data_IF_154548286379
#
_entry.id   IF_154548286379
#
_cell.length_a   1.000
_cell.length_b   1.000
_cell.length_c   1.000
_cell.angle_alpha   90.00
_cell.angle_beta   90.00
_cell.angle_gamma   90.00
#
_symmetry.space_group_name_H-M   'P 1'
#
loop_
_entity.id
_entity.type
_entity.pdbx_description
1 polymer ?
#
# COMPACT_ATOMS: atom_id res chain seq x y z
N UNK A 1 9.70 -9.76 -14.82
CA UNK A 1 8.54 -9.36 -15.40
C UNK A 1 8.75 -9.26 -16.32
N UNK A 2 7.19 -9.98 -17.24
CA UNK A 2 7.00 -9.68 -18.64
C UNK A 2 5.77 -8.63 -18.73
N UNK A 3 4.73 -8.61 -18.14
CA UNK A 3 3.67 -7.59 -17.72
C UNK A 3 3.42 -6.50 -16.75
N UNK A 4 3.44 -5.15 -17.09
CA UNK A 4 3.00 -4.36 -15.64
C UNK A 4 2.11 -4.92 -14.56
N UNK A 5 2.65 -4.68 -13.61
CA UNK A 5 1.47 -5.26 -12.32
C UNK A 5 0.20 -4.25 -12.00
N UNK A 6 -0.65 -5.40 -11.41
CA UNK A 6 -1.74 -4.36 -11.11
C UNK A 6 -1.77 -3.22 -10.22
N UNK A 7 -0.82 -3.65 -9.24
CA UNK A 7 -0.71 -2.87 -7.96
C UNK A 7 0.75 -2.87 -7.56
N UNK A 8 0.86 -2.16 -6.95
CA UNK A 8 2.44 -2.14 -5.93
C UNK A 8 2.26 -1.79 -4.75
N UNK A 9 3.31 -2.68 -3.93
CA UNK A 9 3.50 -2.44 -2.50
C UNK A 9 4.68 -1.90 -2.40
N UNK A 10 4.98 -0.57 -1.68
CA UNK A 10 5.96 0.55 -1.34
C UNK A 10 6.55 0.47 0.60
N UNK A 11 7.41 -0.36 0.36
CA UNK A 11 8.13 0.28 1.86
C UNK A 11 9.09 1.67 2.11
N UNK A 12 8.34 2.60 3.06
CA UNK A 12 9.26 3.82 2.94
C UNK A 12 8.67 4.77 1.72
N UNK A 13 7.34 5.38 1.36
CA UNK A 13 6.96 5.97 0.59
C UNK A 13 7.58 7.41 0.76
N UNK A 14 8.08 7.48 1.44
CA UNK A 14 9.20 8.64 1.24
C UNK A 14 10.54 8.63 0.60
N UNK A 15 11.11 7.49 1.06
CA UNK A 15 12.18 6.96 0.82
C UNK A 15 12.20 6.60 -1.03
N UNK A 16 10.93 6.08 -1.28
CA UNK A 16 10.39 5.69 -2.99
C UNK A 16 9.50 6.37 -3.35
N UNK A 17 9.70 7.78 -2.82
CA UNK A 17 8.96 8.57 -3.43
C UNK A 17 8.24 8.96 -5.28
N UNK A 18 10.08 7.97 -5.93
CA UNK A 18 9.78 8.63 -7.69
C UNK A 18 8.88 7.04 -8.10
N UNK A 19 8.91 5.69 -7.25
CA UNK A 19 8.05 4.26 -7.56
C UNK A 19 6.38 4.98 -7.59
N UNK A 20 6.71 5.61 -6.66
CA UNK A 20 4.89 6.36 -6.70
C UNK A 20 4.25 7.36 -7.38
N UNK A 21 5.40 7.88 -7.58
CA UNK A 21 5.12 9.05 -8.43
C UNK A 21 5.19 8.43 -10.15
N UNK A 22 5.72 7.66 -10.50
CA UNK A 22 5.77 6.55 -11.73
C UNK A 22 4.48 5.60 -11.94
N UNK A 23 3.64 4.99 -10.52
CA UNK A 23 2.83 4.58 -10.21
C UNK A 23 1.48 5.44 -10.65
N UNK A 24 1.78 6.48 -10.34
CA UNK A 24 0.64 7.55 -10.25
C UNK A 24 0.57 7.73 -11.51
N UNK A 25 1.48 8.32 -12.25
CA UNK A 25 1.73 8.25 -13.94
C UNK A 25 0.94 6.99 -14.87
N UNK A 26 1.27 6.24 -14.30
CA UNK A 26 1.04 4.90 -15.29
C UNK A 26 -0.10 4.37 -14.79
N UNK A 27 -1.22 5.17 -13.62
CA UNK A 27 -2.22 4.69 -13.33
C UNK A 27 -2.65 3.36 -12.47
N UNK A 28 -1.26 2.65 -11.91
CA UNK A 28 -0.96 1.59 -10.54
C UNK A 28 -1.77 2.17 -9.71
N UNK A 29 -2.12 1.23 -8.77
CA UNK A 29 -2.63 1.01 -7.29
C UNK A 29 -1.58 1.31 -7.06
N UNK A 30 -1.16 2.13 -6.13
CA UNK A 30 -0.79 2.31 -4.97
C UNK A 30 -0.68 1.80 -3.87
N UNK A 31 0.13 1.43 -2.98
CA UNK A 31 -0.23 0.80 -1.63
C UNK A 31 1.21 1.10 -1.09
N UNK A 32 0.88 2.07 0.46
CA UNK A 32 2.50 2.27 0.79
C UNK A 32 2.67 1.56 2.41
N UNK A 33 3.95 1.64 3.23
CA UNK A 33 4.31 1.78 4.54
C UNK A 33 4.71 3.07 4.64
N UNK A 34 3.83 3.80 5.45
CA UNK A 34 4.50 5.32 5.33
C UNK A 34 4.78 5.63 7.11
N UNK A 35 5.66 6.39 7.45
CA UNK A 35 6.11 7.09 8.79
C UNK A 35 5.61 8.67 8.60
N UNK A 36 6.38 9.15 9.95
CA UNK A 36 5.71 10.47 10.15
C UNK A 36 5.97 11.83 9.12
N UNK A 37 7.49 11.10 8.06
CA UNK A 37 7.70 11.98 7.11
C UNK A 37 7.01 11.30 5.55
N UNK A 38 6.14 10.30 5.95
CA UNK A 38 5.44 9.96 4.12
C UNK A 38 4.78 10.46 3.66
N UNK A 39 4.07 11.08 2.40
CA UNK A 39 3.19 11.62 1.64
C UNK A 39 1.84 10.95 1.77
N UNK A 40 0.60 10.99 2.20
CA UNK A 40 -0.23 10.46 2.19
C UNK A 40 -0.90 10.14 0.87
N UNK A 41 -0.84 11.39 0.31
CA UNK A 41 -1.36 11.95 -1.73
C UNK A 41 -0.49 11.57 -2.68
N UNK A 42 0.24 10.80 -2.79
CA UNK A 42 1.12 9.98 -3.42
C UNK A 42 0.29 8.09 -3.47
N UNK A 43 0.06 7.61 -2.89
CA UNK A 43 -0.81 6.38 -2.32
C UNK A 43 -2.35 6.23 -2.47
N UNK A 44 -2.83 5.38 -2.84
CA UNK A 44 -4.29 5.19 -2.87
C UNK A 44 -4.80 4.38 -0.93
N UNK A 45 -3.81 4.01 -0.83
CA UNK A 45 -4.03 3.96 0.37
C UNK A 45 -2.50 3.34 1.39
N UNK A 46 -2.34 3.23 2.96
CA UNK A 46 -1.24 3.11 3.70
C UNK A 46 -0.95 2.62 4.69
N UNK A 47 -0.28 1.83 5.18
CA UNK A 47 -0.03 1.28 6.47
C UNK A 47 0.82 2.38 7.51
N UNK A 48 0.30 3.21 8.65
CA UNK A 48 1.31 3.87 9.22
C UNK A 48 2.32 2.96 10.41
N UNK A 49 3.32 3.09 10.07
CA UNK A 49 3.92 2.33 10.71
C UNK A 49 6.43 2.99 10.48
N UNK A 50 6.73 2.61 11.33
CA UNK A 50 8.39 2.64 11.44
C UNK A 50 8.81 1.77 10.27
N UNK A 51 9.24 2.42 9.17
CA UNK A 51 9.67 2.06 7.92
C UNK A 51 11.61 2.25 8.54
N UNK A 52 12.21 2.81 9.89
CA UNK A 52 13.28 2.95 9.90
C UNK A 52 13.78 1.91 10.88
N UNK A 53 12.98 0.50 11.17
CA UNK A 53 13.53 -0.59 12.13
C UNK A 53 13.09 -2.01 11.30
N UNK A 54 13.92 -2.68 11.08
CA UNK A 54 13.51 -4.12 10.42
C UNK A 54 12.90 -5.00 11.43
N UNK A 55 12.45 -5.25 12.25
CA UNK A 55 11.30 -5.48 13.29
C UNK A 55 10.32 -4.97 12.85
N UNK A 56 10.15 -3.65 12.91
CA UNK A 56 8.98 -3.37 12.08
C UNK A 56 8.46 -3.95 10.77
N UNK A 57 9.03 -4.20 9.64
CA UNK A 57 9.44 -3.91 8.29
C UNK A 57 8.83 -5.92 8.72
N UNK A 58 10.09 -6.67 9.14
CA UNK A 58 9.58 -7.94 8.97
C UNK A 58 8.06 -8.31 9.35
N UNK A 59 8.17 -7.57 9.97
CA UNK A 59 6.59 -8.22 11.05
C UNK A 59 5.25 -7.81 10.31
N UNK A 60 5.50 -6.51 9.40
CA UNK A 60 4.63 -6.46 8.12
C UNK A 60 4.26 -7.52 7.19
N UNK A 61 5.87 -7.64 6.58
CA UNK A 61 6.25 -8.48 5.45
C UNK A 61 5.88 -10.36 5.76
N UNK A 62 6.08 -10.50 7.46
CA UNK A 62 5.83 -11.59 7.53
C UNK A 62 4.25 -11.78 7.53
N UNK A 63 3.28 -11.08 7.90
CA UNK A 63 2.17 -10.97 8.05
C UNK A 63 1.37 -11.26 6.45
N UNK A 64 2.05 -10.29 5.64
CA UNK A 64 1.78 -10.32 4.38
C UNK A 64 1.81 -11.18 3.75
N UNK A 65 2.88 -12.06 3.74
CA UNK A 65 3.54 -13.01 3.52
C UNK A 65 2.63 -14.30 3.61
N UNK A 66 2.00 -14.26 5.18
CA UNK A 66 0.48 -15.42 5.67
C UNK A 66 -0.83 -15.00 5.04
N UNK A 67 -0.69 -13.84 4.58
CA UNK A 67 -2.15 -13.63 4.16
C UNK A 67 -2.33 -14.16 3.03
N UNK A 68 -0.92 -13.45 1.49
CA UNK A 68 -1.12 -14.14 0.36
C UNK A 68 -0.81 -15.50 0.03
N UNK A 69 -0.26 -16.32 1.24
CA UNK A 69 -0.12 -17.65 1.50
C UNK A 69 -1.32 -18.35 1.49
N UNK A 70 -2.17 -18.03 1.96
CA UNK A 70 -3.30 -17.80 2.77
C UNK A 70 -4.44 -18.27 1.34
N UNK A 71 -3.83 -17.07 0.53
CA UNK A 71 -5.28 -16.77 -0.27
C UNK A 71 -4.92 -17.86 -1.94
N UNK A 72 -5.52 -18.76 -1.58
CA UNK A 72 -5.80 -19.91 -2.77
C UNK A 72 -6.20 -18.72 -4.46
N UNK A 73 -5.63 -18.85 -5.55
CA UNK A 73 -5.88 -18.53 -6.45
C UNK A 73 -7.04 -18.60 -7.14
N UNK A 74 -8.35 -18.23 -6.90
CA UNK A 74 -9.56 -18.12 -7.31
C UNK A 74 -9.11 -16.70 -8.65
N UNK A 75 -9.93 -17.69 -9.45
CA UNK A 75 -9.63 -17.33 -11.15
C UNK A 75 -10.42 -15.87 -10.78
N UNK A 76 -9.97 -14.28 -11.41
CA UNK A 76 -10.42 -13.02 -11.31
C UNK A 76 -11.82 -12.86 -10.80
N UNK A 77 -11.44 -11.99 -9.88
CA UNK A 77 -12.33 -10.97 -9.64
C UNK A 77 -12.46 -9.70 -10.94
N UNK A 78 -13.24 -9.75 -11.53
CA UNK A 78 -13.80 -9.09 -12.27
C UNK A 78 -14.53 -7.91 -11.64
N UNK A 79 -14.54 -6.74 -11.24
CA UNK A 79 -15.32 -5.71 -10.36
C UNK A 79 -14.08 -5.65 -9.54
N UNK A 80 -13.38 -4.28 -9.18
CA UNK A 80 -12.48 -3.23 -8.21
C UNK A 80 -13.93 -2.88 -7.54
N UNK A 81 -14.12 -3.12 -6.56
CA UNK A 81 -14.88 -2.56 -5.80
C UNK A 81 -14.76 -1.58 -5.10
N UNK A 82 -14.72 -0.03 -5.33
CA UNK A 82 -14.42 1.08 -5.23
C UNK A 82 -14.59 1.07 -3.66
N UNK A 83 -13.04 1.22 -2.87
CA UNK A 83 -13.59 1.04 -1.48
C UNK A 83 -13.61 2.32 -0.87
N UNK A 84 -14.91 2.74 -0.65
CA UNK A 84 -15.07 3.91 -0.10
C UNK A 84 -15.04 4.10 0.93
N UNK A 85 -13.61 5.12 1.63
CA UNK A 85 -13.18 5.64 2.57
C UNK A 85 -14.13 6.59 3.17
N UNK A 86 -14.96 6.05 4.05
CA UNK A 86 -15.32 7.03 5.17
C UNK A 86 -14.91 7.69 6.14
N UNK A 87 -14.17 9.01 5.74
CA UNK A 87 -13.75 9.81 6.26
C UNK A 87 -14.84 9.71 7.72
N UNK A 88 -13.85 9.03 9.29
CA UNK A 88 -14.11 10.08 10.37
C UNK A 88 -13.70 10.79 11.07
N UNK A 89 -14.45 12.44 10.49
CA UNK A 89 -14.78 13.47 10.64
C UNK A 89 -14.63 13.67 12.14
N UNK A 90 -13.64 13.53 13.29
CA UNK A 90 -13.32 13.40 14.74
C UNK A 90 -13.96 15.05 14.85
N UNK A 91 -14.65 15.32 15.16
CA UNK A 91 -15.15 17.12 15.75
C UNK A 91 -14.16 17.27 16.89
N UNK A 92 -13.31 18.16 16.73
CA UNK A 92 -13.20 18.42 18.16
C UNK A 92 -14.38 19.20 19.06
N UNK A 93 -14.23 18.61 20.40
CA UNK A 93 -15.08 19.29 21.11
C UNK A 93 -14.22 19.79 22.35
#
# INVERSE_FOLDING_TARGET
>A
MKKTPDLIFVVDGAYEAQALREAKTLKIVSLAVLNTNGNPDLVEAFVPANTNSIKSINYIAEELKTVLKSVKTTKAPNEIKKIEVKNTTTKAA
#
